data_IF_905032802522
#
_entry.id   IF_905032802522
#
_cell.length_a   1.000
_cell.length_b   1.000
_cell.length_c   1.000
_cell.angle_alpha   90.00
_cell.angle_beta   90.00
_cell.angle_gamma   90.00
#
_symmetry.space_group_name_H-M   'P 1'
#
loop_
_entity.id
_entity.type
_entity.pdbx_description
1 polymer ?
#
# COMPACT_ATOMS: atom_id res chain seq x y z
N UNK A 1 6.43 -16.93 33.22
CA UNK A 1 6.73 -16.15 31.88
C UNK A 1 5.69 -17.14 31.23
N UNK A 2 4.81 -15.98 30.51
CA UNK A 2 3.58 -16.78 29.48
C UNK A 2 4.25 -16.68 28.06
N UNK A 3 4.73 -17.90 27.89
CA UNK A 3 5.27 -18.17 26.68
C UNK A 3 3.90 -18.07 25.44
N UNK A 4 3.92 -16.56 25.08
CA UNK A 4 2.81 -16.73 23.62
C UNK A 4 2.67 -17.80 22.48
N UNK A 5 2.19 -18.55 22.35
CA UNK A 5 1.89 -19.66 21.45
C UNK A 5 2.11 -18.16 20.45
N UNK A 6 2.75 -18.25 19.43
CA UNK A 6 3.07 -17.60 18.21
C UNK A 6 2.12 -18.63 17.25
N UNK A 7 1.20 -17.90 17.22
CA UNK A 7 0.21 -18.67 16.27
C UNK A 7 -0.04 -18.22 14.87
N UNK A 8 0.16 -19.29 14.60
CA UNK A 8 0.96 -19.31 12.90
C UNK A 8 0.01 -18.51 11.97
N UNK A 9 0.72 -17.96 11.17
CA UNK A 9 0.09 -17.14 10.60
C UNK A 9 -0.54 -17.31 9.05
N UNK A 10 -2.04 -18.12 9.33
CA UNK A 10 -2.69 -18.97 7.97
C UNK A 10 -2.87 -17.90 7.02
N UNK A 11 -3.38 -16.40 7.50
CA UNK A 11 -4.05 -15.68 6.63
C UNK A 11 -3.24 -15.25 5.72
N UNK A 12 -2.19 -14.59 6.03
CA UNK A 12 -0.38 -14.45 5.42
C UNK A 12 -0.20 -15.72 4.90
N UNK A 13 0.36 -16.89 5.18
CA UNK A 13 0.89 -18.12 4.31
C UNK A 13 -0.15 -18.57 3.02
N UNK A 14 -1.61 -18.22 3.21
CA UNK A 14 -2.74 -18.45 1.93
C UNK A 14 -2.42 -17.18 1.29
N UNK A 15 -1.80 -15.88 1.92
CA UNK A 15 -1.33 -15.03 0.95
C UNK A 15 -0.39 -15.05 -0.27
N UNK A 16 0.80 -15.60 0.44
CA UNK A 16 1.81 -15.49 -0.39
C UNK A 16 2.00 -16.81 -1.02
N UNK A 17 0.89 -17.69 -1.18
CA UNK A 17 0.75 -18.86 -2.20
C UNK A 17 0.61 -18.05 -3.39
N UNK A 18 -0.12 -17.06 -3.41
CA UNK A 18 0.15 -15.96 -4.90
C UNK A 18 1.05 -15.76 -5.18
N UNK A 19 2.21 -15.71 -5.14
CA UNK A 19 3.61 -14.75 -5.40
C UNK A 19 4.24 -15.37 -6.18
N UNK A 20 4.36 -14.87 -6.99
CA UNK A 20 4.91 -15.23 -8.43
C UNK A 20 6.63 -15.50 -9.13
N UNK A 21 7.16 -15.17 -7.79
CA UNK A 21 8.68 -14.45 -7.83
C UNK A 21 9.57 -13.47 -7.94
N UNK A 22 9.15 -12.26 -7.53
CA UNK A 22 9.05 -11.00 -7.22
C UNK A 22 9.35 -10.14 -8.36
N UNK A 23 8.79 -10.98 -9.50
CA UNK A 23 8.30 -9.37 -10.59
C UNK A 23 7.64 -8.05 -10.49
N UNK A 24 7.22 -8.84 -9.25
CA UNK A 24 6.02 -7.38 -9.09
C UNK A 24 6.09 -6.61 -8.47
N UNK A 25 7.39 -6.87 -7.72
CA UNK A 25 7.75 -5.50 -6.59
C UNK A 25 8.57 -4.30 -7.28
N UNK A 26 9.58 -4.89 -8.58
CA UNK A 26 9.67 -4.34 -9.24
C UNK A 26 9.75 -3.08 -9.99
N UNK A 27 8.26 -3.11 -10.24
CA UNK A 27 7.49 -2.69 -11.07
C UNK A 27 7.50 -1.14 -10.06
N UNK A 28 6.76 -1.49 -8.59
CA UNK A 28 6.52 -0.41 -7.92
C UNK A 28 7.90 0.43 -6.63
N UNK A 29 8.94 -0.13 -7.08
CA UNK A 29 10.51 0.58 -6.95
C UNK A 29 10.90 1.16 -7.91
N UNK A 30 9.89 1.32 -9.52
CA UNK A 30 10.80 1.75 -10.51
C UNK A 30 10.86 3.31 -10.35
N UNK A 31 11.11 3.40 -11.51
CA UNK A 31 11.26 5.21 -11.27
C UNK A 31 10.15 6.20 -12.80
N UNK A 32 9.55 4.93 -13.12
CA UNK A 32 8.61 5.15 -14.29
C UNK A 32 7.69 6.37 -14.03
N UNK A 33 7.22 6.27 -13.08
CA UNK A 33 6.14 7.23 -12.52
C UNK A 33 6.91 8.42 -11.75
N UNK A 34 7.03 9.77 -12.44
CA UNK A 34 8.14 11.14 -12.22
C UNK A 34 7.78 11.32 -10.54
N UNK A 35 8.48 11.66 -8.99
CA UNK A 35 7.98 12.37 -8.30
C UNK A 35 7.20 13.79 -8.23
N UNK A 36 6.21 14.15 -7.22
CA UNK A 36 5.66 15.25 -7.43
C UNK A 36 6.48 16.38 -6.90
N UNK A 37 7.05 15.77 -6.24
CA UNK A 37 8.49 17.19 -5.22
C UNK A 37 9.63 16.46 -5.14
N UNK A 38 11.05 16.96 -5.33
CA UNK A 38 12.13 16.57 -5.29
C UNK A 38 12.75 16.11 -4.24
N UNK A 39 11.74 16.61 -2.81
CA UNK A 39 11.96 16.12 -1.42
C UNK A 39 11.07 14.61 -1.01
N UNK A 40 10.12 14.45 -2.08
CA UNK A 40 9.45 12.65 -2.72
C UNK A 40 11.03 12.04 -1.98
N UNK A 41 10.60 11.12 -0.80
CA UNK A 41 11.14 10.36 -0.10
C UNK A 41 10.87 8.87 -0.40
N UNK A 42 12.24 7.89 -0.94
CA UNK A 42 12.07 6.78 -0.92
C UNK A 42 10.66 6.09 -0.11
N UNK A 43 9.93 4.80 -0.43
CA UNK A 43 9.07 4.08 -0.08
C UNK A 43 9.56 3.31 0.48
N UNK A 44 9.36 2.99 2.00
CA UNK A 44 9.44 1.51 2.88
C UNK A 44 8.44 0.48 2.10
N UNK A 45 8.93 -0.71 2.50
CA UNK A 45 7.89 -1.97 1.97
C UNK A 45 6.53 -1.44 2.70
N UNK A 46 6.60 -1.52 3.84
CA UNK A 46 5.38 -1.07 4.81
C UNK A 46 4.31 -0.35 4.07
N UNK A 47 5.14 0.88 3.93
CA UNK A 47 4.17 2.07 3.02
C UNK A 47 3.52 1.33 1.43
N UNK A 48 4.51 1.04 0.83
CA UNK A 48 3.99 0.47 -0.35
C UNK A 48 3.14 -0.62 -0.56
N UNK A 49 3.23 -1.83 0.54
CA UNK A 49 2.01 -3.14 0.79
C UNK A 49 0.53 -1.93 1.23
N UNK A 50 0.73 -1.12 2.32
CA UNK A 50 -0.41 -0.66 2.36
C UNK A 50 -1.21 0.16 1.11
N UNK A 51 -0.25 1.06 0.82
CA UNK A 51 -1.06 1.60 -0.54
C UNK A 51 -1.60 0.63 -1.18
N UNK A 52 -0.97 0.12 -1.89
CA UNK A 52 -1.46 -1.38 -2.52
C UNK A 52 -2.98 -2.18 -1.87
N UNK A 53 -2.96 -1.93 -0.45
CA UNK A 53 -3.56 -2.30 0.00
C UNK A 53 -5.12 -1.43 -0.19
N UNK A 54 -5.13 0.10 0.37
CA UNK A 54 -6.31 1.02 0.60
C UNK A 54 -6.78 1.32 -1.07
N UNK A 55 -5.49 0.77 -2.07
CA UNK A 55 -6.11 0.48 -3.36
C UNK A 55 -7.32 -0.42 -4.00
N UNK A 56 -6.96 -2.02 -2.99
CA UNK A 56 -7.37 -2.45 -3.29
C UNK A 56 -8.75 -2.83 -2.43
N UNK A 57 -8.75 -1.88 -1.40
CA UNK A 57 -9.84 -1.38 -0.77
C UNK A 57 -10.66 -0.42 -1.16
N UNK A 58 -10.25 0.10 -2.09
CA UNK A 58 -10.84 1.09 -2.41
C UNK A 58 -11.62 0.79 -3.97
N UNK A 59 -11.27 -0.89 -4.38
CA UNK A 59 -12.07 -1.01 -6.26
C UNK A 59 -13.61 -1.76 -5.47
N UNK A 60 -14.31 -1.07 -6.72
CA UNK A 60 -15.60 -1.87 -6.81
C UNK A 60 -15.72 -3.00 -6.64
N UNK A 61 -17.00 -3.64 -6.71
CA UNK A 61 -17.73 -5.37 -6.91
C UNK A 61 -16.74 -6.01 -5.80
N UNK A 62 -15.26 -6.36 -5.36
CA UNK A 62 -14.72 -7.09 -4.52
C UNK A 62 -16.10 -7.63 -3.58
N UNK A 63 -15.86 -9.02 -3.68
CA UNK A 63 -16.20 -9.75 -2.68
C UNK A 63 -16.05 -9.78 -1.17
N UNK A 64 -16.77 -9.48 0.00
CA UNK A 64 -16.35 -9.30 1.26
C UNK A 64 -15.15 -10.25 1.82
N UNK A 65 -15.60 -11.36 1.47
CA UNK A 65 -14.71 -12.47 2.12
C UNK A 65 -13.08 -12.06 1.13
N UNK A 66 -12.90 -11.64 0.08
CA UNK A 66 -11.71 -11.33 -0.44
C UNK A 66 -11.06 -10.31 0.56
N UNK A 67 -11.72 -9.32 0.57
CA UNK A 67 -11.04 -7.93 1.42
C UNK A 67 -10.97 -8.39 2.73
N UNK A 68 -11.84 -8.91 3.58
CA UNK A 68 -11.28 -9.25 5.16
C UNK A 68 -10.26 -10.70 4.97
N UNK A 69 -10.09 -11.29 3.78
CA UNK A 69 -8.79 -12.16 3.90
C UNK A 69 -7.75 -10.95 3.68
N UNK A 70 -7.62 -10.19 2.82
CA UNK A 70 -6.42 -9.48 2.41
C UNK A 70 -6.18 -9.02 3.39
N UNK A 71 -7.14 -8.09 4.34
CA UNK A 71 -6.72 -7.14 5.93
C UNK A 71 -6.14 -8.26 7.00
N UNK A 72 -6.72 -9.83 6.91
CA UNK A 72 -6.15 -10.12 7.86
C UNK A 72 -4.69 -10.67 7.18
N UNK A 73 -4.55 -11.05 6.08
CA UNK A 73 -2.68 -11.34 5.70
C UNK A 73 -2.26 -9.96 5.76
N UNK A 74 -2.50 -8.82 6.22
CA UNK A 74 -1.72 -7.46 5.99
C UNK A 74 -1.41 -7.76 7.43
N UNK A 75 -2.60 -7.75 8.41
CA UNK A 75 -2.24 -7.57 9.62
C UNK A 75 -1.18 -8.84 10.19
N UNK A 76 -1.10 -9.88 9.36
CA UNK A 76 -0.20 -10.54 9.95
C UNK A 76 1.27 -10.34 9.36
N UNK A 77 1.03 -10.07 8.01
CA UNK A 77 2.41 -9.90 7.45
C UNK A 77 3.42 -8.50 7.77
N UNK A 78 2.51 -7.25 8.12
CA UNK A 78 2.97 -6.36 8.37
C UNK A 78 3.54 -6.09 9.86
N UNK A 79 3.46 -6.93 10.53
CA UNK A 79 4.38 -7.65 12.01
C UNK A 79 5.56 -8.28 11.60
N UNK A 80 5.97 -8.76 10.60
CA UNK A 80 6.99 -9.41 9.85
C UNK A 80 7.96 -8.39 8.87
N UNK A 81 7.44 -7.56 8.19
CA UNK A 81 7.72 -6.66 7.20
C UNK A 81 8.37 -5.62 8.16
N UNK A 82 7.36 -4.97 9.58
CA UNK A 82 8.36 -3.98 10.63
C UNK A 82 9.30 -4.23 11.18
N UNK A 83 9.55 -5.94 11.43
CA UNK A 83 10.22 -6.09 12.45
C UNK A 83 11.33 -6.31 11.42
N UNK A 84 11.87 -6.56 9.88
CA UNK A 84 13.18 -6.69 9.16
C UNK A 84 13.23 -5.40 9.04
N UNK A 85 12.17 -4.30 8.47
CA UNK A 85 12.51 -2.96 8.37
C UNK A 85 13.50 -2.54 9.61
N UNK A 86 12.88 -2.82 10.83
CA UNK A 86 13.51 -2.36 11.95
C UNK A 86 15.08 -2.85 12.17
N UNK A 87 14.87 -3.98 11.57
CA UNK A 87 16.55 -4.49 11.69
C UNK A 87 17.43 -4.50 10.51
N UNK A 88 17.24 -3.72 9.64
CA UNK A 88 17.73 -3.20 8.32
C UNK A 88 18.38 -0.95 9.28
N UNK A 89 19.72 -1.02 8.47
CA UNK A 89 19.97 0.10 9.10
C UNK A 89 19.45 1.23 7.89
N UNK A 90 18.57 2.49 8.37
CA UNK A 90 17.76 2.78 8.29
C UNK A 90 18.83 4.92 8.17
N UNK A 91 18.31 5.26 6.90
CA UNK A 91 18.55 6.34 6.75
C UNK A 91 17.34 6.88 7.28
N UNK A 92 17.56 8.24 7.79
CA UNK A 92 16.58 9.28 8.21
C UNK A 92 15.00 9.59 7.48
N UNK A 93 14.94 9.22 6.57
CA UNK A 93 13.84 9.48 5.15
C UNK A 93 13.37 7.87 5.42
N UNK A 94 14.00 6.44 5.73
CA UNK A 94 13.11 5.49 5.75
C UNK A 94 12.38 5.33 6.75
N UNK A 95 12.54 5.96 7.74
CA UNK A 95 12.77 5.99 9.71
C UNK A 95 11.11 7.34 9.30
N UNK A 96 10.92 7.69 8.45
CA UNK A 96 9.75 8.78 8.56
C UNK A 96 8.69 7.97 7.40
N UNK A 97 9.10 7.46 6.52
CA UNK A 97 8.36 6.51 5.79
C UNK A 97 7.47 5.71 6.71
N UNK A 98 8.29 4.78 7.56
CA UNK A 98 7.99 3.75 8.51
C UNK A 98 7.05 3.78 9.53
N UNK A 99 7.04 5.56 9.73
CA UNK A 99 5.85 6.50 10.48
C UNK A 99 4.76 6.43 9.85
N UNK A 100 4.83 7.32 8.86
CA UNK A 100 3.63 7.44 7.85
C UNK A 100 3.13 6.05 7.59
N UNK A 101 3.69 5.06 7.25
CA UNK A 101 3.03 3.80 7.34
C UNK A 101 2.05 3.26 8.47
N UNK A 102 2.74 3.70 9.76
CA UNK A 102 2.20 3.42 11.16
C UNK A 102 1.07 3.64 10.57
N UNK A 103 1.17 5.53 10.90
CA UNK A 103 0.03 6.24 10.53
C UNK A 103 -1.03 6.42 9.83
N UNK A 104 -0.67 5.60 8.86
CA UNK A 104 -2.30 5.37 7.99
C UNK A 104 -2.92 3.97 7.94
N UNK A 105 -1.89 2.98 8.72
CA UNK A 105 -2.47 1.30 8.69
C UNK A 105 -3.44 1.26 9.37
N UNK A 106 -3.76 1.92 10.75
CA UNK A 106 -4.95 2.37 11.76
C UNK A 106 -6.09 2.61 10.79
N UNK A 107 -5.91 3.76 9.82
CA UNK A 107 -7.14 3.79 9.10
C UNK A 107 -7.54 3.03 8.39
N UNK A 108 -6.75 2.58 7.50
CA UNK A 108 -7.05 1.76 6.85
C UNK A 108 -7.82 0.33 7.16
N UNK A 109 -6.96 0.00 8.34
CA UNK A 109 -7.56 -1.80 8.68
C UNK A 109 -8.54 -0.91 9.96
N UNK A 110 -8.97 -0.09 10.68
CA UNK A 110 -10.01 -0.02 11.08
C UNK A 110 -11.58 0.42 10.59
N UNK A 111 -10.82 1.64 9.70
CA UNK A 111 -12.01 2.61 9.38
C UNK A 111 -12.27 2.80 7.61
N UNK A 112 -11.78 2.06 7.22
CA UNK A 112 -11.41 1.43 5.32
C UNK A 112 -10.95 3.17 5.07
N UNK A 113 -10.38 3.59 5.48
CA UNK A 113 -9.96 5.78 5.11
C UNK A 113 -8.32 5.61 4.75
N UNK A 114 -8.19 6.38 4.04
CA UNK A 114 -6.79 6.58 3.83
C UNK A 114 -6.74 8.53 4.02
N UNK A 115 -6.32 8.55 5.12
CA UNK A 115 -5.85 10.64 5.53
C UNK A 115 -7.00 11.25 5.35
N UNK A 116 -7.72 10.27 6.24
CA UNK A 116 -9.37 11.17 6.46
C UNK A 116 -10.28 10.67 5.09
N UNK A 117 -10.00 10.38 4.26
CA UNK A 117 -10.51 9.87 2.14
C UNK A 117 -11.13 8.11 2.86
N UNK A 118 -12.91 8.51 2.88
CA UNK A 118 -13.82 6.87 2.86
C UNK A 118 -12.99 6.32 1.18
N UNK A 119 -12.40 4.92 1.29
CA UNK A 119 -12.07 4.51 0.34
C UNK A 119 -12.77 4.27 -0.92
N UNK A 120 -14.41 3.66 0.06
CA UNK A 120 -15.24 3.25 -0.70
C UNK A 120 -16.38 4.30 -1.04
N UNK A 121 -15.79 5.56 -0.99
CA UNK A 121 -16.93 6.43 -1.18
C UNK A 121 -17.53 6.58 -2.85
N UNK A 122 -15.94 6.44 -3.65
CA UNK A 122 -16.16 5.98 -5.68
C UNK A 122 -16.93 4.73 -5.72
N UNK A 123 -16.63 3.81 -5.38
CA UNK A 123 -17.35 2.46 -5.20
C UNK A 123 -18.68 2.57 -5.06
N UNK A 124 -18.99 2.88 -3.75
CA UNK A 124 -20.47 3.06 -3.60
C UNK A 124 -21.28 4.02 -4.52
N UNK A 125 -20.36 5.06 -5.26
CA UNK A 125 -20.67 5.51 -6.55
C UNK A 125 -21.10 5.02 -7.81
N UNK A 126 -20.51 4.04 -7.90
CA UNK A 126 -20.83 3.12 -8.81
C UNK A 126 -19.33 3.58 -9.89
N UNK A 127 -18.32 4.26 -9.49
CA UNK A 127 -17.64 4.73 -9.99
C UNK A 127 -16.43 3.32 -10.66
N UNK A 128 -15.91 2.97 -12.04
CA UNK A 128 -14.91 2.10 -12.34
C UNK A 128 -14.05 2.45 -11.24
N UNK A 129 -13.41 1.40 -11.29
CA UNK A 129 -11.83 1.13 -10.26
C UNK A 129 -10.88 1.67 -11.93
N UNK A 130 -10.60 2.05 -12.75
CA UNK A 130 -10.34 3.33 -13.70
C UNK A 130 -10.49 4.87 -12.86
N UNK A 131 -11.52 5.29 -12.88
CA UNK A 131 -11.98 6.31 -12.28
C UNK A 131 -11.55 6.64 -10.49
N UNK A 132 -11.53 5.23 -10.08
CA UNK A 132 -11.41 5.49 -8.59
C UNK A 132 -9.41 5.74 -8.76
N UNK A 133 -8.79 5.03 -9.24
CA UNK A 133 -7.51 4.77 -9.23
C UNK A 133 -7.31 6.55 -9.83
N UNK A 134 -7.79 7.18 -11.17
CA UNK A 134 -7.11 8.77 -11.12
C UNK A 134 -7.60 9.38 -9.84
N UNK A 135 -8.79 9.26 -9.24
CA UNK A 135 -9.70 9.89 -7.95
C UNK A 135 -8.34 9.92 -6.80
N UNK A 136 -7.95 8.88 -6.85
CA UNK A 136 -6.86 8.39 -5.52
C UNK A 136 -5.65 9.18 -5.83
N UNK A 137 -5.14 9.08 -7.15
CA UNK A 137 -4.39 9.97 -7.40
C UNK A 137 -4.26 11.54 -7.34
N UNK A 138 -5.94 12.20 -7.62
CA UNK A 138 -6.02 13.49 -7.82
C UNK A 138 -5.74 13.90 -6.35
N UNK A 139 -6.73 13.01 -5.40
CA UNK A 139 -6.44 13.04 -3.98
C UNK A 139 -4.85 13.76 -3.09
N UNK A 140 -4.27 12.73 -3.57
CA UNK A 140 -2.83 12.15 -3.23
C UNK A 140 -2.32 13.58 -4.02
N UNK A 141 -1.84 14.27 -4.99
CA UNK A 141 -2.12 15.44 -5.47
C UNK A 141 -2.27 16.81 -4.66
N UNK A 142 -3.31 16.73 -4.67
CA UNK A 142 -4.41 17.69 -3.61
C UNK A 142 -3.41 17.74 -2.56
N UNK A 143 -3.23 16.87 -1.25
CA UNK A 143 -2.42 16.87 0.08
C UNK A 143 -0.94 16.98 -0.46
N UNK A 144 -0.63 16.64 -1.30
CA UNK A 144 0.85 17.03 -1.62
C UNK A 144 0.99 18.95 -1.79
N UNK A 145 0.56 19.30 -2.62
CA UNK A 145 -0.05 20.79 -2.47
C UNK A 145 -0.36 21.45 -1.04
N UNK A 146 -1.20 21.04 -0.42
CA UNK A 146 -1.49 21.45 0.93
C UNK A 146 -0.65 21.63 1.60
N UNK A 147 0.30 20.91 1.84
CA UNK A 147 1.42 19.99 2.31
C UNK A 147 2.24 21.50 2.01
N UNK A 148 2.47 21.96 0.87
CA UNK A 148 3.46 22.63 0.46
C UNK A 148 2.74 24.37 0.27
N UNK A 149 1.88 24.51 0.56
CA UNK A 149 1.33 25.83 1.06
C UNK A 149 1.12 26.21 2.16
N UNK A 150 0.85 25.14 3.37
CA UNK A 150 0.80 25.89 4.44
C UNK A 150 2.33 25.95 4.91
N UNK A 151 2.41 27.51 6.02
CA UNK A 151 3.60 27.80 6.45
C UNK A 151 3.87 27.98 8.05
N UNK A 152 2.95 27.29 8.77
CA UNK A 152 3.22 26.79 9.95
C UNK A 152 2.51 25.70 10.53
N UNK A 153 2.20 24.70 10.11
CA UNK A 153 2.18 23.32 10.64
C UNK A 153 3.25 22.36 11.83
N UNK A 154 2.96 21.64 12.82
CA UNK A 154 3.86 20.88 13.65
C UNK A 154 4.19 19.85 12.34
N UNK A 155 5.49 19.82 11.71
CA UNK A 155 6.33 18.97 10.44
C UNK A 155 6.03 17.78 10.76
N UNK A 156 6.09 16.74 12.08
CA UNK A 156 5.65 15.62 12.01
C UNK A 156 4.90 15.21 11.21
N UNK A 157 3.61 15.58 11.63
CA UNK A 157 2.24 14.90 11.19
C UNK A 157 1.86 15.16 9.55
N UNK A 158 2.08 16.32 9.56
CA UNK A 158 2.22 17.03 8.32
C UNK A 158 3.14 16.42 7.23
N UNK A 159 4.25 15.52 7.80
CA UNK A 159 4.34 15.38 6.89
C UNK A 159 4.88 13.81 6.71
N UNK A 160 4.26 13.10 7.33
CA UNK A 160 3.53 11.47 7.46
C UNK A 160 2.73 12.04 6.48
N UNK A 161 1.61 12.61 6.29
CA UNK A 161 0.43 13.09 5.04
C UNK A 161 0.87 13.43 3.81
N UNK A 162 2.09 13.90 3.70
CA UNK A 162 3.07 14.17 2.15
C UNK A 162 3.73 13.04 1.86
N UNK A 163 4.12 11.88 2.63
CA UNK A 163 4.99 10.93 2.33
C UNK A 163 3.83 9.58 2.16
N UNK A 164 2.83 9.49 2.80
CA UNK A 164 1.89 8.79 2.56
C UNK A 164 0.94 8.94 1.05
N UNK A 165 0.73 10.28 0.59
CA UNK A 165 0.25 10.69 -0.37
C UNK A 165 0.90 10.73 -1.79
N UNK A 166 2.78 11.13 -1.60
CA UNK A 166 3.68 10.80 -2.41
C UNK A 166 3.42 9.50 -2.81
N UNK A 167 3.43 8.32 -2.09
CA UNK A 167 3.39 6.82 -2.42
C UNK A 167 2.20 6.52 -3.09
N UNK A 168 1.03 7.36 -2.70
CA UNK A 168 -0.47 6.78 -3.45
C UNK A 168 -0.14 7.46 -4.60
N UNK A 169 0.15 8.79 -5.01
CA UNK A 169 -0.01 8.98 -6.26
C UNK A 169 1.04 7.78 -7.34
N UNK A 170 2.29 7.76 -6.86
CA UNK A 170 3.34 7.11 -7.37
C UNK A 170 2.12 5.19 -8.24
N UNK A 171 1.89 5.16 -6.67
CA UNK A 171 1.59 3.74 -6.92
C UNK A 171 -0.02 3.50 -7.91
N UNK A 172 -0.94 4.59 -7.41
CA UNK A 172 -2.00 4.32 -8.61
C UNK A 172 -1.38 5.27 -9.84
N UNK A 173 -0.63 6.09 -9.66
CA UNK A 173 -0.27 6.13 -11.30
C UNK A 173 0.99 5.04 -11.90
N UNK A 174 1.79 4.05 -11.61
CA UNK A 174 2.00 2.89 -11.98
C UNK A 174 0.99 1.76 -12.23
N UNK A 175 -0.03 1.53 -11.79
CA UNK A 175 -1.15 0.78 -11.56
C UNK A 175 -2.04 1.26 -12.79
N UNK A 176 -2.54 2.53 -13.10
CA UNK A 176 -3.13 2.95 -14.25
C UNK A 176 -2.27 3.06 -15.68
N UNK A 177 -0.89 3.06 -15.81
CA UNK A 177 0.26 2.79 -16.58
C UNK A 177 -0.33 1.13 -17.04
N UNK A 178 -0.22 0.13 -15.85
CA UNK A 178 0.08 -1.06 -16.56
C UNK A 178 -0.95 -1.31 -16.51
N UNK A 179 -2.41 -0.62 -16.85
CA UNK A 179 -3.98 -0.98 -16.88
C UNK A 179 -3.94 -1.10 -18.23
N UNK A 180 -3.64 0.42 -18.99
CA UNK A 180 -3.78 1.16 -20.13
C UNK A 180 -2.12 0.37 -21.11
N UNK A 181 -1.06 -0.64 -20.39
CA UNK A 181 -0.55 -1.43 -21.46
C UNK A 181 -1.22 -2.61 -21.75
N UNK A 182 -2.56 -2.96 -21.12
CA UNK A 182 -2.94 -4.33 -21.50
C UNK A 182 -4.00 -4.19 -22.39
N UNK A 183 -4.36 -5.21 -23.41
CA UNK A 183 -5.26 -5.32 -24.14
C UNK A 183 -6.38 -4.51 -24.24
N UNK A 184 -7.02 -4.99 -23.19
CA UNK A 184 -8.44 -5.02 -22.30
C UNK A 184 -8.42 -4.36 -21.19
N UNK A 185 -9.00 -3.38 -19.97
CA UNK A 185 -8.62 -2.79 -19.03
C UNK A 185 -9.11 -4.14 -18.13
N UNK A 186 -8.34 -4.40 -17.30
CA UNK A 186 -8.77 -5.61 -16.12
C UNK A 186 -10.06 -5.43 -15.27
N UNK A 187 -10.77 -6.64 -15.40
CA UNK A 187 -11.85 -6.80 -14.19
C UNK A 187 -11.97 -5.90 -12.86
N UNK A 188 -12.72 -5.25 -12.04
CA UNK A 188 -12.34 -5.28 -10.60
C UNK A 188 -11.65 -6.39 -10.06
N UNK A 189 -11.85 -7.82 -10.66
CA UNK A 189 -11.49 -8.97 -10.05
C UNK A 189 -10.80 -9.14 -9.98
N UNK A 190 -10.07 -9.16 -11.36
CA UNK A 190 -8.54 -9.02 -11.76
C UNK A 190 -7.60 -8.34 -11.48
N UNK A 191 -8.03 -7.10 -11.22
CA UNK A 191 -7.77 -6.17 -10.82
C UNK A 191 -6.81 -6.45 -9.14
N UNK A 192 -7.74 -6.62 -8.54
CA UNK A 192 -7.78 -6.99 -7.20
C UNK A 192 -6.60 -8.12 -7.01
N UNK A 193 -7.07 -9.13 -7.76
CA UNK A 193 -6.05 -10.52 -7.81
C UNK A 193 -4.51 -9.94 -8.23
N UNK A 194 -4.52 -9.35 -9.29
CA UNK A 194 -2.95 -8.52 -9.46
C UNK A 194 -2.15 -7.75 -8.42
N UNK A 195 -3.07 -6.90 -7.84
CA UNK A 195 -2.52 -6.55 -6.32
C UNK A 195 -1.93 -7.29 -5.59
N UNK A 196 -3.27 -8.60 -5.21
CA UNK A 196 -3.17 -8.81 -4.24
C UNK A 196 -1.84 -9.85 -4.68
N UNK A 197 -1.44 -9.84 -5.85
CA UNK A 197 -0.10 -10.80 -6.15
C UNK A 197 0.85 -9.76 -5.89
N UNK A 198 0.86 -9.10 -5.97
CA UNK A 198 2.18 -7.69 -6.08
C UNK A 198 2.14 -7.78 -4.44
N UNK A 199 1.54 -7.71 -3.67
CA UNK A 199 1.44 -7.62 -2.19
C UNK A 199 1.64 -8.95 -1.82
N UNK A 200 1.72 -10.35 -2.22
CA UNK A 200 1.89 -11.08 -2.35
C UNK A 200 3.86 -11.16 -1.76
N UNK A 201 4.32 -10.48 -3.13
CA UNK A 201 5.66 -10.77 -3.96
C UNK A 201 6.30 -10.03 -3.07
N UNK A 202 5.79 -8.70 -2.31
CA UNK A 202 6.60 -7.54 -1.80
C UNK A 202 6.66 -8.68 -0.26
N UNK A 203 5.27 -9.13 0.54
CA UNK A 203 5.67 -9.39 1.46
C UNK A 203 6.82 -10.88 1.68
N UNK A 204 6.90 -11.86 0.56
CA UNK A 204 7.50 -12.70 0.83
C UNK A 204 9.24 -12.15 0.29
N UNK A 205 9.49 -11.39 -0.23
CA UNK A 205 10.87 -10.41 -0.98
C UNK A 205 11.27 -10.17 0.90
N UNK A 206 10.30 -9.46 1.63
CA UNK A 206 10.58 -9.14 2.91
C UNK A 206 11.09 -10.35 3.45
N UNK A 207 10.62 -11.97 3.45
CA UNK A 207 10.47 -13.26 4.54
C UNK A 207 12.10 -13.25 4.76
N UNK A 208 13.17 -13.74 5.78
CA UNK A 208 14.11 -14.39 5.19
C UNK A 208 13.96 -15.47 4.79
N UNK A 209 15.05 -15.83 3.95
CA UNK A 209 14.94 -17.19 3.10
C UNK A 209 14.35 -18.51 4.13
N UNK A 210 14.93 -18.59 5.36
CA UNK A 210 14.54 -19.52 6.28
C UNK A 210 13.55 -20.36 6.91
N UNK A 211 12.44 -19.68 6.36
CA UNK A 211 11.64 -20.43 6.64
C UNK A 211 10.41 -20.74 5.25
N UNK A 212 11.14 -20.73 3.59
CA UNK A 212 10.43 -21.46 2.64
C UNK A 212 10.68 -23.10 2.77
N UNK A 213 11.62 -23.65 3.59
CA UNK A 213 11.82 -25.02 3.48
C UNK A 213 11.29 -26.15 4.17
#
# INVERSE_FOLDING_TARGET
MMESEKKEPRNLMKLLEKSTGFYGVIEFDNDGVPPLHPEETQNCWSLVALTLTAIALALPNIANCHVKGLLSSMKEGLQFVRHIEESLNANEELVKAREAARHVWTDVEVYCKWLEIDLQKKARKGETSQKILEWLGEEAVNIVIQFKTRKNISLDHSRCEFIAASSMYRISQTILLHCHEQENWLTDEELFEWISTIIADLLCACLPTSHMS
#
